data_IF_180715974453
#
_entry.id   IF_180715974453
#
_cell.length_a   1.000
_cell.length_b   1.000
_cell.length_c   1.000
_cell.angle_alpha   90.00
_cell.angle_beta   90.00
_cell.angle_gamma   90.00
#
_symmetry.space_group_name_H-M   'P 1'
#
loop_
_entity.id
_entity.type
_entity.pdbx_description
1 polymer ?
#
# COMPACT_ATOMS: atom_id res chain seq x y z
N UNK A 1 -1.33 -6.60 -29.05
CA UNK A 1 -1.40 -7.60 -28.47
C UNK A 1 -1.49 -7.71 -26.98
N UNK A 2 -2.80 -8.10 -26.53
CA UNK A 2 -3.25 -7.43 -24.87
C UNK A 2 -2.47 -9.04 -24.29
N UNK A 3 -1.13 -8.57 -23.63
CA UNK A 3 -0.71 -9.32 -22.65
C UNK A 3 -1.75 -10.36 -21.65
N UNK A 4 -2.00 -11.50 -21.67
CA UNK A 4 -2.58 -11.63 -20.61
C UNK A 4 -2.31 -11.55 -19.16
N UNK A 5 -1.25 -11.41 -19.02
CA UNK A 5 -0.53 -10.78 -17.62
C UNK A 5 -0.76 -9.20 -17.62
N UNK A 6 -0.78 -8.75 -16.30
CA UNK A 6 -0.55 -7.00 -16.36
C UNK A 6 0.73 -6.79 -16.40
N UNK A 7 2.18 -7.56 -16.28
CA UNK A 7 3.52 -7.42 -16.41
C UNK A 7 3.68 -7.99 -17.38
N UNK A 8 5.19 -8.03 -18.01
CA UNK A 8 6.05 -8.86 -18.67
C UNK A 8 6.42 -9.94 -17.65
N UNK A 9 6.67 -11.05 -18.66
CA UNK A 9 7.34 -12.27 -18.01
C UNK A 9 8.42 -11.67 -16.89
N UNK A 10 9.21 -11.15 -17.42
CA UNK A 10 10.78 -10.99 -17.49
C UNK A 10 10.63 -9.61 -15.58
N UNK A 11 9.45 -9.29 -15.48
CA UNK A 11 9.32 -8.25 -14.49
C UNK A 11 8.40 -9.23 -13.56
N UNK A 12 8.13 -10.08 -13.68
CA UNK A 12 7.19 -10.53 -12.10
C UNK A 12 7.50 -11.33 -11.25
N UNK A 13 9.10 -11.76 -11.19
CA UNK A 13 9.81 -11.44 -9.96
C UNK A 13 10.06 -10.61 -9.07
N UNK A 14 10.32 -9.65 -9.64
CA UNK A 14 10.55 -8.05 -9.05
C UNK A 14 9.38 -7.34 -8.41
N UNK A 15 8.03 -7.84 -9.23
CA UNK A 15 6.79 -7.36 -8.74
C UNK A 15 6.31 -8.39 -7.52
N UNK A 16 6.37 -9.50 -7.48
CA UNK A 16 6.00 -10.68 -6.60
C UNK A 16 7.06 -10.27 -5.22
N UNK A 17 8.46 -9.76 -5.22
CA UNK A 17 9.18 -9.36 -4.36
C UNK A 17 9.37 -8.80 -3.49
N UNK A 18 8.87 -7.28 -4.80
CA UNK A 18 8.36 -5.85 -3.99
C UNK A 18 6.76 -6.03 -3.01
N UNK A 19 5.63 -6.48 -3.58
CA UNK A 19 4.64 -7.20 -3.26
C UNK A 19 4.51 -7.56 -1.62
N UNK A 20 5.72 -8.87 -1.86
CA UNK A 20 5.66 -9.50 -0.67
C UNK A 20 5.73 -8.69 0.51
N UNK A 21 7.42 -8.09 0.20
CA UNK A 21 7.68 -6.65 1.43
C UNK A 21 6.72 -5.66 1.65
N UNK A 22 6.48 -5.06 0.71
CA UNK A 22 5.23 -4.26 0.81
C UNK A 22 3.82 -4.28 1.72
N UNK A 23 3.47 -5.32 1.05
CA UNK A 23 2.11 -6.27 2.31
C UNK A 23 2.73 -6.67 3.82
N UNK A 24 3.87 -7.40 3.89
CA UNK A 24 4.54 -7.24 5.13
C UNK A 24 4.26 -6.07 5.91
N UNK A 25 5.28 -5.52 5.27
CA UNK A 25 5.86 -4.44 6.16
C UNK A 25 4.16 -3.31 6.32
N UNK A 26 3.67 -3.12 5.55
CA UNK A 26 1.81 -2.67 5.99
C UNK A 26 1.25 -2.97 6.94
N UNK A 27 0.96 -4.40 6.52
CA UNK A 27 0.25 -5.38 8.17
C UNK A 27 1.03 -5.38 8.90
N UNK A 28 2.01 -5.28 9.14
CA UNK A 28 2.92 -5.12 10.22
C UNK A 28 2.49 -4.04 11.26
N UNK A 29 2.70 -2.68 10.27
CA UNK A 29 2.51 -1.79 10.66
C UNK A 29 1.31 -1.45 11.19
N UNK A 30 0.23 -1.81 10.91
CA UNK A 30 -0.98 -1.68 11.52
C UNK A 30 -0.85 -2.60 12.60
N UNK A 31 -0.83 -3.64 12.74
CA UNK A 31 -0.21 -4.58 13.75
C UNK A 31 0.61 -4.19 15.18
N UNK A 32 1.49 -3.19 15.07
CA UNK A 32 2.36 -2.72 15.34
C UNK A 32 1.48 -1.14 15.90
N UNK A 33 0.93 -0.69 15.52
CA UNK A 33 -0.23 0.75 16.22
C UNK A 33 -1.16 0.15 16.64
N UNK A 34 -1.35 -0.72 16.02
CA UNK A 34 -2.68 -1.58 17.39
C UNK A 34 -2.08 -1.76 18.39
N UNK A 35 -1.08 -2.63 18.78
CA UNK A 35 -0.40 -3.11 20.16
C UNK A 35 -0.21 -2.22 21.07
N UNK A 36 1.09 -1.38 20.03
CA UNK A 36 1.16 0.48 20.96
C UNK A 36 -0.20 1.09 21.28
N UNK A 37 -1.42 1.16 20.53
CA UNK A 37 -2.54 1.68 21.37
C UNK A 37 -3.36 0.66 22.33
N UNK A 38 -2.76 -0.13 22.17
CA UNK A 38 -3.38 -1.54 23.34
C UNK A 38 -3.95 -2.87 22.80
N UNK A 39 -4.26 -2.72 21.72
CA UNK A 39 -5.07 -3.86 21.02
C UNK A 39 -4.17 -4.62 20.82
N UNK A 40 -4.06 -5.96 21.77
CA UNK A 40 -3.02 -7.22 21.50
C UNK A 40 -3.71 -8.55 20.20
N UNK A 41 -4.43 -7.82 19.79
CA UNK A 41 -5.54 -8.97 18.95
C UNK A 41 -4.35 -9.63 18.09
N UNK A 42 -4.03 -9.21 17.13
CA UNK A 42 -2.88 -9.13 15.84
C UNK A 42 -1.80 -9.99 16.79
N UNK A 43 -1.38 -9.57 17.79
CA UNK A 43 -0.34 -10.73 18.70
C UNK A 43 -0.91 -11.93 19.05
N UNK A 44 -1.77 -11.92 19.64
CA UNK A 44 -2.17 -13.14 19.78
C UNK A 44 -3.01 -14.10 18.86
N UNK A 45 -3.05 -13.59 18.02
CA UNK A 45 -3.40 -14.09 16.90
C UNK A 45 -2.53 -14.78 15.78
N UNK A 46 -0.95 -14.37 16.22
CA UNK A 46 0.00 -14.61 15.58
C UNK A 46 0.48 -13.69 13.93
N UNK A 47 -0.12 -12.80 13.93
CA UNK A 47 -0.17 -12.49 12.91
C UNK A 47 0.74 -11.26 13.32
N UNK A 48 0.94 -10.28 14.02
CA UNK A 48 2.13 -9.29 14.30
C UNK A 48 3.21 -10.39 13.97
N UNK A 49 3.62 -10.27 12.61
CA UNK A 49 4.82 -11.04 12.26
C UNK A 49 5.61 -10.12 10.98
N UNK A 50 6.68 -10.66 10.96
CA UNK A 50 7.33 -9.78 9.66
C UNK A 50 7.51 -11.01 8.67
N UNK A 51 7.29 -12.38 8.87
CA UNK A 51 7.02 -13.46 7.69
C UNK A 51 5.69 -13.07 6.82
N UNK A 52 6.11 -13.03 5.48
CA UNK A 52 5.90 -12.46 4.60
C UNK A 52 4.25 -13.65 4.57
N UNK A 53 4.56 -14.89 4.79
CA UNK A 53 3.43 -15.95 4.45
C UNK A 53 2.15 -15.47 5.37
N UNK A 54 2.14 -15.21 6.32
CA UNK A 54 1.57 -14.34 7.47
C UNK A 54 0.63 -13.94 6.44
N UNK A 55 0.78 -12.50 5.76
CA UNK A 55 0.17 -11.56 5.28
C UNK A 55 -0.12 -12.14 4.02
N UNK A 56 0.21 -12.94 3.16
CA UNK A 56 0.14 -13.43 1.80
C UNK A 56 -1.31 -13.92 2.06
N UNK A 57 -1.86 -13.20 0.60
CA UNK A 57 -3.60 -13.76 0.17
C UNK A 57 -3.41 -14.85 -0.96
N UNK A 58 -3.14 -16.18 -1.22
CA UNK A 58 -2.99 -16.93 -3.00
C UNK A 58 -4.13 -16.44 -4.02
N UNK A 59 -5.13 -15.90 -3.54
CA UNK A 59 -5.99 -15.08 -4.70
C UNK A 59 -5.36 -13.56 -4.89
N UNK A 60 -5.11 -13.10 -3.35
CA UNK A 60 -4.80 -11.56 -3.82
C UNK A 60 -3.14 -11.48 -4.84
N UNK A 61 -2.10 -12.35 -4.67
CA UNK A 61 -1.42 -12.07 -5.24
C UNK A 61 -1.29 -12.66 -6.59
N UNK A 62 -1.86 -13.87 -6.80
CA UNK A 62 -2.27 -13.99 -7.98
C UNK A 62 -2.88 -13.08 -8.88
N UNK A 63 -4.25 -12.00 -8.19
CA UNK A 63 -4.67 -11.07 -9.11
C UNK A 63 -3.60 -9.71 -9.40
N UNK A 64 -2.39 -10.23 -8.97
CA UNK A 64 -1.59 -9.14 -8.89
C UNK A 64 -1.33 -9.06 -10.72
N UNK A 65 -0.92 -10.49 -10.58
CA UNK A 65 0.03 -11.07 -11.41
C UNK A 65 -1.02 -10.97 -13.10
N UNK A 66 -1.98 -11.05 -12.78
CA UNK A 66 -2.96 -11.37 -14.22
C UNK A 66 -3.29 -9.92 -14.31
N UNK A 67 -3.67 -8.78 -13.32
CA UNK A 67 -4.88 -7.87 -13.46
C UNK A 67 -3.59 -6.55 -12.91
N UNK A 68 -2.75 -6.91 -12.45
CA UNK A 68 -2.21 -5.74 -11.53
C UNK A 68 -2.67 -5.21 -10.53
N UNK A 69 -3.41 -5.98 -10.01
CA UNK A 69 -3.97 -5.52 -8.72
C UNK A 69 -4.16 -6.70 -7.49
N UNK A 70 -4.42 -6.57 -6.71
CA UNK A 70 -4.46 -7.25 -5.45
C UNK A 70 -4.30 -6.81 -3.79
N UNK A 71 -4.58 -7.95 -2.95
CA UNK A 71 -4.81 -7.47 -1.52
C UNK A 71 -3.95 -8.33 -0.60
N UNK A 72 -3.58 -8.12 0.54
CA UNK A 72 -3.05 -8.28 1.25
C UNK A 72 -4.15 -9.34 2.22
N UNK A 73 -3.62 -10.44 3.27
CA UNK A 73 -4.77 -11.14 4.22
C UNK A 73 -4.41 -10.15 5.32
N UNK A 74 -5.94 -9.57 5.47
CA UNK A 74 -5.97 -8.49 6.34
C UNK A 74 -5.52 -8.58 7.87
N UNK A 75 -4.63 -7.92 8.92
CA UNK A 75 -4.66 -8.13 10.06
C UNK A 75 -5.19 -7.73 10.74
N UNK A 76 -5.75 -8.53 11.81
CA UNK A 76 -7.18 -8.18 12.93
C UNK A 76 -6.86 -6.88 13.36
N UNK A 77 -7.46 -5.89 13.52
CA UNK A 77 -7.95 -5.20 14.67
C UNK A 77 -9.19 -4.71 15.02
N UNK A 78 -8.57 -4.91 16.59
CA UNK A 78 -9.92 -4.64 17.29
C UNK A 78 -9.82 -3.55 18.35
N UNK A 79 -10.55 -2.58 17.21
CA UNK A 79 -11.13 -1.33 17.92
C UNK A 79 -11.63 -0.95 18.74
N UNK A 80 -12.44 -1.68 19.87
CA UNK A 80 -13.28 -1.44 21.11
C UNK A 80 -11.92 -1.71 22.18
N UNK A 81 -10.68 -2.78 21.52
CA UNK A 81 -9.52 -2.31 22.72
C UNK A 81 -8.90 -1.17 22.41
N UNK A 82 -8.62 -0.18 21.52
CA UNK A 82 -7.69 0.23 21.41
C UNK A 82 -7.76 2.07 22.37
N UNK A 83 -6.97 2.04 23.44
CA UNK A 83 -6.60 3.33 24.27
C UNK A 83 -6.95 4.56 23.07
N UNK A 84 -7.81 5.43 23.78
CA UNK A 84 -8.50 6.65 22.94
C UNK A 84 -8.69 6.27 21.66
N UNK A 85 -9.69 5.34 21.34
CA UNK A 85 -10.45 4.99 20.72
C UNK A 85 -10.64 5.44 19.38
N UNK A 86 -10.79 6.45 18.97
CA UNK A 86 -10.75 7.71 17.74
C UNK A 86 -9.24 7.94 17.06
N UNK A 87 -8.22 8.60 18.05
CA UNK A 87 -6.88 8.50 17.36
C UNK A 87 -6.80 7.67 17.27
N UNK A 88 -6.40 6.34 17.98
CA UNK A 88 -5.75 5.15 18.01
C UNK A 88 -6.63 4.50 16.64
N UNK A 89 -7.69 4.59 15.86
CA UNK A 89 -8.41 4.22 15.27
C UNK A 89 -7.87 4.75 14.01
N UNK A 90 -7.64 5.93 14.24
CA UNK A 90 -7.15 7.08 12.92
C UNK A 90 -6.01 6.19 12.44
N UNK A 91 -4.85 6.65 13.62
CA UNK A 91 -3.57 6.03 13.38
C UNK A 91 -3.27 4.58 13.10
N UNK A 92 -3.85 3.41 13.86
CA UNK A 92 -3.89 2.33 13.25
C UNK A 92 -4.22 2.37 11.36
N UNK A 93 -5.08 3.06 11.06
CA UNK A 93 -5.32 2.77 9.92
C UNK A 93 -4.29 3.67 8.87
N UNK A 94 -3.80 4.87 9.22
CA UNK A 94 -2.69 5.18 8.44
C UNK A 94 -1.72 5.04 8.41
N UNK A 95 -1.17 4.04 9.57
CA UNK A 95 0.21 2.81 9.96
C UNK A 95 0.91 2.51 8.61
N UNK A 96 -0.24 1.87 7.85
CA UNK A 96 -0.23 0.76 6.66
C UNK A 96 0.37 1.42 5.65
N UNK A 97 -0.47 2.75 5.13
CA UNK A 97 -0.06 3.45 3.86
C UNK A 97 1.44 4.47 4.16
N UNK A 98 1.44 5.26 5.62
CA UNK A 98 2.74 5.73 5.95
C UNK A 98 4.35 4.64 5.79
N UNK A 99 3.73 3.19 6.05
CA UNK A 99 4.59 2.50 6.39
C UNK A 99 5.18 2.48 4.70
N UNK A 100 4.26 2.50 3.36
CA UNK A 100 4.65 2.06 1.97
C UNK A 100 5.20 3.37 1.39
N UNK A 101 4.93 4.42 2.19
CA UNK A 101 5.65 5.89 1.82
C UNK A 101 7.12 5.70 2.29
N UNK A 102 7.09 5.56 3.45
CA UNK A 102 8.56 5.34 4.03
C UNK A 102 9.27 4.27 3.05
N UNK A 103 8.75 3.03 2.75
CA UNK A 103 9.44 2.26 2.06
C UNK A 103 9.73 2.80 0.13
N UNK A 104 9.01 3.55 -0.16
CA UNK A 104 9.33 4.17 -1.07
C UNK A 104 10.17 5.51 -0.94
N UNK A 105 10.51 6.25 -0.10
CA UNK A 105 11.32 7.31 0.00
C UNK A 105 12.75 6.67 0.12
N UNK A 106 12.97 5.39 0.67
CA UNK A 106 14.00 4.63 1.27
C UNK A 106 14.64 4.47 -0.38
N UNK A 107 14.28 3.56 -0.88
CA UNK A 107 13.94 3.67 -2.25
C UNK A 107 14.37 4.12 -3.27
N UNK A 108 13.70 5.30 -3.39
CA UNK A 108 14.21 6.61 -4.08
C UNK A 108 15.58 7.04 -3.61
N UNK A 109 15.89 7.00 -2.51
CA UNK A 109 17.17 7.49 -1.74
C UNK A 109 18.33 6.49 -2.23
N UNK A 110 18.39 5.73 -2.23
CA UNK A 110 19.14 4.46 -2.62
C UNK A 110 19.22 4.19 -4.19
N UNK A 111 18.26 4.56 -4.87
CA UNK A 111 18.41 4.79 -6.42
C UNK A 111 19.25 6.23 -6.80
N UNK A 112 18.72 7.38 -6.07
CA UNK A 112 19.16 8.53 -6.43
C UNK A 112 20.62 8.21 -6.39
N UNK A 113 20.80 7.88 -4.59
CA UNK A 113 22.40 7.76 -4.71
C UNK A 113 23.50 7.05 -5.62
N UNK A 114 22.98 5.75 -6.34
CA UNK A 114 24.00 5.46 -7.30
C UNK A 114 23.81 5.85 -8.47
N UNK A 115 22.39 6.62 -9.03
CA UNK A 115 22.47 7.25 -10.45
C UNK A 115 23.20 8.39 -10.08
N UNK A 116 23.20 10.10 -9.38
CA UNK A 116 23.72 10.49 -9.15
C UNK A 116 25.71 10.45 -8.52
N UNK A 117 25.70 9.46 -7.90
CA UNK A 117 26.61 9.56 -7.06
C UNK A 117 28.08 8.79 -7.05
N UNK A 118 27.46 7.95 -8.06
CA UNK A 118 28.78 6.85 -8.10
C UNK A 118 28.96 6.88 -9.75
N UNK A 119 28.17 7.54 -10.37
CA UNK A 119 28.20 7.46 -12.19
C UNK A 119 26.88 6.77 -12.70
N UNK A 120 26.15 6.98 -13.75
CA UNK A 120 25.02 6.58 -13.84
C UNK A 120 25.29 4.71 -14.17
N UNK A 121 26.57 4.40 -14.37
CA UNK A 121 27.02 2.60 -14.21
C UNK A 121 26.60 1.67 -12.86
N UNK A 122 26.22 2.34 -11.28
CA UNK A 122 26.35 1.90 -10.22
C UNK A 122 25.40 0.70 -10.59
N UNK A 123 24.07 1.29 -10.61
CA UNK A 123 23.30 0.35 -11.08
C UNK A 123 23.24 -0.88 -12.16
N UNK A 124 23.37 -2.09 -11.47
CA UNK A 124 23.16 -3.10 -12.95
C UNK A 124 21.47 -3.00 -12.94
N UNK A 125 20.80 -3.40 -14.53
CA UNK A 125 19.57 -3.59 -14.16
C UNK A 125 18.85 -4.28 -13.76
N UNK A 126 19.31 -5.18 -12.98
CA UNK A 126 18.07 -5.90 -11.97
C UNK A 126 18.00 -5.35 -11.21
N UNK A 127 18.91 -4.64 -10.55
CA UNK A 127 18.78 -3.29 -9.16
C UNK A 127 18.03 -2.05 -9.73
N UNK A 128 17.98 -1.79 -11.11
CA UNK A 128 17.24 -0.98 -11.35
C UNK A 128 15.83 -1.28 -11.45
N UNK A 129 15.65 -2.13 -12.02
CA UNK A 129 14.39 -2.54 -12.66
C UNK A 129 13.69 -2.91 -11.08
N UNK A 130 14.19 -3.87 -10.11
CA UNK A 130 14.28 -4.22 -8.59
C UNK A 130 13.32 -2.27 -8.57
N UNK A 131 14.61 -1.63 -7.74
CA UNK A 131 13.84 -0.43 -7.31
C UNK A 131 12.83 0.50 -8.34
N UNK A 132 13.04 0.37 -9.28
CA UNK A 132 11.65 1.22 -10.03
C UNK A 132 10.49 0.17 -10.15
N UNK A 133 10.14 -0.55 -9.70
CA UNK A 133 9.11 -1.73 -9.63
C UNK A 133 9.24 -1.72 -7.90
N UNK A 134 9.87 -1.62 -6.89
CA UNK A 134 9.36 -1.23 -5.47
C UNK A 134 8.98 -0.01 -5.18
N UNK A 135 9.72 1.10 -5.60
CA UNK A 135 9.34 2.51 -5.66
C UNK A 135 7.83 2.59 -6.34
N UNK A 136 7.40 2.09 -7.20
CA UNK A 136 5.82 2.45 -7.75
C UNK A 136 5.26 1.26 -7.37
N UNK A 137 5.19 0.36 -6.76
CA UNK A 137 4.30 -0.10 -6.29
C UNK A 137 3.59 0.10 -4.71
N UNK A 138 4.95 0.44 -3.92
CA UNK A 138 4.88 1.39 -2.41
C UNK A 138 3.94 2.70 -2.94
N UNK A 139 4.35 3.14 -4.05
CA UNK A 139 3.56 4.67 -3.75
C UNK A 139 2.23 4.23 -4.53
N UNK A 140 1.99 3.37 -5.30
CA UNK A 140 0.69 3.11 -5.87
C UNK A 140 -0.22 2.39 -4.15
N UNK A 141 0.58 1.67 -3.52
CA UNK A 141 -0.23 0.97 -2.30
C UNK A 141 -0.47 2.21 -1.26
N UNK A 142 0.49 3.22 -1.10
CA UNK A 142 0.81 4.33 -0.16
C UNK A 142 -0.95 5.07 -0.70
N UNK A 143 -1.14 5.45 -2.28
CA UNK A 143 -2.18 6.67 -2.93
C UNK A 143 -3.61 5.50 -2.39
N UNK A 144 -3.24 4.72 -2.91
CA UNK A 144 -4.12 3.67 -3.25
C UNK A 144 -4.91 3.06 -1.96
N UNK A 145 -4.37 2.89 -1.05
CA UNK A 145 -5.12 3.13 0.67
C UNK A 145 -5.54 4.37 1.05
N UNK A 146 -5.40 5.75 0.94
CA UNK A 146 -5.46 6.41 1.33
C UNK A 146 -7.18 7.16 0.38
N UNK A 147 -7.39 6.66 -0.46
CA UNK A 147 -8.76 6.63 -1.02
C UNK A 147 -9.95 6.12 -0.43
N UNK A 148 -11.08 7.50 0.41
CA UNK A 148 -11.77 7.25 1.07
C UNK A 148 -13.07 5.95 0.60
N UNK A 149 -12.75 5.41 0.39
CA UNK A 149 -13.78 3.92 -0.31
C UNK A 149 -13.62 2.91 0.27
N UNK A 150 -14.43 2.30 1.13
CA UNK A 150 -14.53 0.88 1.28
C UNK A 150 -13.69 0.25 0.62
N UNK A 151 -12.96 -1.26 0.75
CA UNK A 151 -12.30 -1.37 2.54
C UNK A 151 -11.01 -0.94 2.54
N UNK A 152 -10.59 -0.02 1.66
CA UNK A 152 -9.57 0.61 1.95
C UNK A 152 -9.32 1.78 3.81
N UNK A 153 -7.82 1.60 3.67
CA UNK A 153 -7.70 2.72 4.92
C UNK A 153 -8.15 3.79 4.94
N UNK A 154 -8.18 4.40 4.12
CA UNK A 154 -8.44 6.03 3.89
C UNK A 154 -10.48 6.09 4.23
N UNK A 155 -10.91 5.06 4.07
CA UNK A 155 -12.53 4.71 4.35
C UNK A 155 -12.46 4.69 6.05
N UNK A 156 -11.44 3.98 6.79
CA UNK A 156 -11.48 3.62 7.99
C UNK A 156 -11.19 4.98 8.75
N UNK A 157 -10.54 6.03 8.20
CA UNK A 157 -10.08 7.68 8.60
C UNK A 157 -11.00 8.29 8.69
N UNK A 158 -12.18 8.29 7.54
CA UNK A 158 -13.20 9.16 7.47
C UNK A 158 -14.39 8.82 7.88
N UNK A 159 -14.61 7.50 8.38
CA UNK A 159 -15.69 7.14 8.96
C UNK A 159 -15.51 7.31 10.74
N UNK A 160 -14.16 7.94 11.20
CA UNK A 160 -13.65 7.68 12.30
C UNK A 160 -14.27 9.48 12.61
N UNK A 161 -14.57 10.19 11.31
CA UNK A 161 -14.81 11.50 11.57
C UNK A 161 -16.47 11.87 11.43
N UNK A 162 -17.12 10.57 11.05
CA UNK A 162 -18.89 10.59 10.97
C UNK A 162 -19.23 10.77 12.28
N UNK A 163 -20.41 11.12 12.49
CA UNK A 163 -21.21 11.06 14.09
C UNK A 163 -21.97 9.40 13.79
N UNK A 164 -21.85 9.04 15.15
CA UNK A 164 -22.50 7.71 15.69
C UNK A 164 -23.49 7.38 14.35
N UNK A 165 -24.54 8.53 14.71
CA UNK A 165 -25.82 7.75 13.54
C UNK A 165 -25.61 7.48 12.60
N UNK A 166 -24.60 8.38 11.45
CA UNK A 166 -24.15 8.12 10.03
C UNK A 166 -23.59 6.82 10.50
N UNK A 167 -22.15 6.39 11.22
CA UNK A 167 -21.22 5.45 10.81
C UNK A 167 -22.26 4.54 10.82
N UNK A 168 -23.24 3.89 11.42
CA UNK A 168 -24.15 2.87 11.62
C UNK A 168 -25.37 2.20 10.44
N UNK A 169 -25.45 3.73 9.58
CA UNK A 169 -25.83 3.88 7.68
C UNK A 169 -24.62 3.34 6.85
N UNK A 170 -23.62 3.59 7.40
CA UNK A 170 -22.86 3.64 6.25
C UNK A 170 -21.96 1.82 6.09
N UNK A 171 -22.46 1.09 7.80
CA UNK A 171 -21.70 -0.47 7.75
C UNK A 171 -22.46 -1.37 6.49
N UNK A 172 -23.41 -1.53 6.46
CA UNK A 172 -24.24 -2.13 5.34
C UNK A 172 -23.89 -1.92 4.37
N UNK A 173 -23.68 -0.78 3.53
CA UNK A 173 -22.76 -0.22 2.47
C UNK A 173 -21.57 -0.70 2.15
N UNK A 174 -20.86 -0.89 3.14
CA UNK A 174 -19.53 -1.64 3.46
C UNK A 174 -19.19 -2.87 2.23
N UNK A 175 -20.32 -3.34 2.44
CA UNK A 175 -20.15 -4.76 1.44
C UNK A 175 -20.46 -5.10 0.06
N UNK A 176 -21.34 -4.54 -0.05
CA UNK A 176 -21.51 -3.60 -1.65
C UNK A 176 -20.25 -2.45 -2.18
N UNK A 177 -20.13 -2.28 -1.42
CA UNK A 177 -18.71 -1.24 -1.85
C UNK A 177 -17.08 -1.90 -2.22
N UNK A 178 -17.08 -3.17 -1.86
CA UNK A 178 -15.95 -3.90 -2.22
C UNK A 178 -16.37 -4.82 -3.53
N UNK A 179 -17.96 -4.85 -4.02
CA UNK A 179 -17.53 -5.40 -5.16
C UNK A 179 -17.69 -4.21 -6.21
N UNK A 180 -18.41 -2.98 -6.06
CA UNK A 180 -18.21 -1.97 -6.71
C UNK A 180 -16.70 -1.47 -7.19
N UNK A 181 -16.20 -1.78 -6.15
CA UNK A 181 -14.35 -1.69 -6.25
C UNK A 181 -13.92 -2.29 -7.47
N UNK A 182 -14.07 -3.78 -7.03
CA UNK A 182 -13.49 -4.63 -8.02
C UNK A 182 -14.24 -4.89 -9.47
N UNK A 183 -15.22 -4.17 -9.42
CA UNK A 183 -16.04 -3.85 -10.99
C UNK A 183 -15.08 -2.41 -11.13
N UNK A 184 -14.81 -1.36 -10.94
CA UNK A 184 -14.17 -0.25 -10.85
C UNK A 184 -12.89 -0.26 -11.22
N UNK A 185 -12.14 -1.19 -10.28
CA UNK A 185 -10.54 -2.27 -11.09
C UNK A 185 -10.40 -2.93 -12.10
N UNK A 186 -11.35 -3.67 -12.10
CA UNK A 186 -11.11 -4.56 -13.17
C UNK A 186 -11.75 -4.34 -14.69
N UNK A 187 -12.37 -2.97 -14.74
CA UNK A 187 -12.87 -2.45 -15.99
C UNK A 187 -12.34 -1.36 -16.49
N UNK A 188 -12.41 -0.66 -17.66
CA UNK A 188 -11.79 0.50 -18.09
C UNK A 188 -12.40 1.68 -16.93
N UNK A 189 -13.63 1.27 -16.82
CA UNK A 189 -13.34 2.57 -15.52
C UNK A 189 -12.44 3.06 -14.47
N UNK A 190 -11.95 2.30 -14.08
CA UNK A 190 -10.18 2.54 -14.03
C UNK A 190 -9.30 4.01 -13.94
N UNK A 191 -9.32 3.61 -15.64
CA UNK A 191 -8.96 4.66 -16.38
C UNK A 191 -9.30 6.02 -15.64
N UNK A 192 -10.32 6.55 -15.56
CA UNK A 192 -11.57 7.54 -15.53
C UNK A 192 -11.25 8.12 -14.24
N UNK A 193 -11.51 6.74 -12.88
CA UNK A 193 -11.64 7.11 -11.54
C UNK A 193 -10.41 7.28 -10.86
N UNK A 194 -9.82 6.22 -10.72
CA UNK A 194 -8.76 6.12 -10.05
C UNK A 194 -7.76 6.23 -10.60
N UNK A 195 -7.13 6.05 -12.11
CA UNK A 195 -6.13 6.25 -13.07
C UNK A 195 -5.55 7.83 -13.02
N UNK A 196 -6.37 8.93 -13.25
CA UNK A 196 -6.16 10.34 -13.22
C UNK A 196 -5.35 10.72 -11.85
N UNK A 197 -5.76 10.29 -11.03
CA UNK A 197 -5.53 10.22 -9.23
C UNK A 197 -3.80 10.03 -9.03
N UNK A 198 -3.38 8.32 -9.52
CA UNK A 198 -1.89 8.16 -9.79
C UNK A 198 -1.17 8.44 -10.54
N UNK A 199 -2.11 9.08 -11.50
CA UNK A 199 -1.76 9.93 -12.78
C UNK A 199 -0.47 11.48 -12.23
N UNK A 200 -1.33 11.88 -11.41
CA UNK A 200 -1.11 13.31 -11.13
C UNK A 200 -0.35 12.88 -9.64
N UNK A 201 -1.05 12.44 -8.57
CA UNK A 201 -0.19 11.93 -7.28
C UNK A 201 1.46 11.38 -7.65
N UNK A 202 1.55 10.27 -8.08
CA UNK A 202 2.65 9.68 -8.39
C UNK A 202 3.97 10.23 -9.11
N UNK A 203 4.02 11.07 -10.29
CA UNK A 203 4.94 11.96 -10.92
C UNK A 203 5.40 13.13 -9.42
N UNK A 204 4.38 13.85 -8.70
CA UNK A 204 4.39 15.25 -7.74
C UNK A 204 5.46 14.38 -6.87
N UNK A 205 4.91 12.88 -6.26
CA UNK A 205 5.63 12.62 -5.35
C UNK A 205 6.84 12.24 -5.57
N UNK A 206 7.12 11.58 -6.84
CA UNK A 206 8.82 11.12 -6.97
C UNK A 206 9.24 12.04 -7.19
N UNK A 207 8.90 12.68 -7.93
CA UNK A 207 9.91 14.08 -8.15
C UNK A 207 10.36 14.97 -6.55
N UNK A 208 9.52 15.00 -5.97
CA UNK A 208 9.72 15.85 -5.02
C UNK A 208 11.02 14.77 -4.08
N UNK A 209 10.22 13.44 -3.78
CA UNK A 209 11.29 12.72 -3.17
C UNK A 209 13.01 12.67 -4.37
N UNK A 210 12.99 12.18 -5.49
CA UNK A 210 13.81 12.99 -6.32
C UNK A 210 14.72 14.00 -5.81
N UNK A 211 13.88 14.83 -5.65
CA UNK A 211 14.81 16.29 -5.45
C UNK A 211 15.04 16.47 -4.30
N UNK A 212 14.60 16.10 -3.02
CA UNK A 212 14.93 15.97 -2.03
C UNK A 212 16.23 15.46 -1.69
N UNK A 213 16.34 14.18 -2.20
CA UNK A 213 17.48 13.44 -2.19
C UNK A 213 18.74 13.72 -3.06
N UNK A 214 18.24 14.27 -4.17
CA UNK A 214 19.63 14.53 -4.85
C UNK A 214 19.52 16.20 -4.26
N UNK A 215 19.47 17.28 -4.07
CA UNK A 215 19.84 17.95 -2.73
C UNK A 215 20.60 18.05 -1.46
N UNK A 216 20.21 16.53 -0.95
CA UNK A 216 21.20 16.16 -0.20
C UNK A 216 22.43 15.12 -0.28
N UNK A 217 22.65 14.85 -1.49
CA UNK A 217 23.57 13.73 -1.76
C UNK A 217 24.64 14.48 -2.73
N UNK A 218 24.51 15.30 -3.68
CA UNK A 218 25.16 16.55 -4.21
C UNK A 218 24.66 17.81 -4.51
#
# INVERSE_FOLDING_TARGET
MSNFLAYPLEMLPYVVVSILIAFTIHEWAHAATALLFGDDTAKNEGRFSINPLVHVDLIGLLMVVIVGFGWAKPTPVNRFKLKKRKLGSILVSLAGPISNLILAFLAVGIFAYFIGGVGGDGLNTIWSNFLTIFIQLNLVLFIFNLIPFPPLDGYQVLVEFLPSRLRAKVQPVEQYAFLIFLIIALTPLYSITIGPIFNVFIPKILQFMMSFWTGILF
#
